data_IF_226064622552
#
_entry.id   IF_226064622552
#
_cell.length_a   1.000
_cell.length_b   1.000
_cell.length_c   1.000
_cell.angle_alpha   90.00
_cell.angle_beta   90.00
_cell.angle_gamma   90.00
#
_symmetry.space_group_name_H-M   'P 1'
#
loop_
_entity.id
_entity.type
_entity.pdbx_description
1 polymer ?
#
# COMPACT_ATOMS: atom_id res chain seq x y z
N UNK A 1 23.74 9.37 -1.54
CA UNK A 1 23.15 10.25 -2.65
C UNK A 1 23.16 9.52 -3.91
N UNK A 2 24.40 9.13 -4.48
CA UNK A 2 24.00 8.28 -5.84
C UNK A 2 23.61 7.02 -5.72
N UNK A 3 23.98 6.30 -4.58
CA UNK A 3 22.95 5.31 -4.58
C UNK A 3 21.60 5.29 -4.39
N UNK A 4 21.55 5.95 -3.65
CA UNK A 4 19.86 5.95 -3.65
C UNK A 4 19.38 6.61 -4.76
N UNK A 5 19.96 7.83 -5.48
CA UNK A 5 19.79 8.09 -7.39
C UNK A 5 19.30 6.75 -8.47
N UNK A 6 20.50 5.67 -7.70
CA UNK A 6 20.92 4.20 -9.04
C UNK A 6 18.95 3.75 -8.25
N UNK A 7 19.05 3.28 -7.39
CA UNK A 7 18.16 2.51 -6.94
C UNK A 7 16.65 2.73 -7.49
N UNK A 8 16.63 4.24 -7.53
CA UNK A 8 15.47 5.17 -7.80
C UNK A 8 15.15 5.36 -9.16
N UNK A 9 16.19 5.40 -10.00
CA UNK A 9 16.12 5.77 -11.26
C UNK A 9 15.27 4.72 -12.36
N UNK A 10 15.09 3.33 -12.16
CA UNK A 10 13.42 3.22 -12.88
C UNK A 10 12.47 3.20 -12.19
N UNK A 11 12.40 3.62 -10.87
CA UNK A 11 10.97 4.07 -10.45
C UNK A 11 11.13 5.89 -11.81
N UNK A 12 12.09 6.31 -11.37
CA UNK A 12 11.52 7.97 -11.65
C UNK A 12 11.90 7.98 -13.48
N UNK A 13 12.40 6.89 -14.18
CA UNK A 13 12.13 6.46 -15.78
C UNK A 13 10.60 6.46 -15.71
N UNK A 14 10.07 5.69 -15.18
CA UNK A 14 8.92 5.34 -15.37
C UNK A 14 8.31 6.25 -15.00
N UNK A 15 8.00 7.09 -14.29
CA UNK A 15 7.00 8.28 -13.81
C UNK A 15 7.40 9.40 -14.74
N UNK A 16 8.80 9.01 -15.72
CA UNK A 16 8.61 10.37 -16.55
C UNK A 16 8.29 9.87 -17.94
N UNK A 17 8.73 8.94 -18.27
CA UNK A 17 8.59 7.96 -19.52
C UNK A 17 6.89 7.53 -19.92
N UNK A 18 6.74 6.98 -18.48
CA UNK A 18 5.22 6.32 -18.77
C UNK A 18 4.32 6.43 -17.89
N UNK A 19 4.22 8.09 -17.71
CA UNK A 19 3.29 9.13 -16.49
C UNK A 19 1.92 8.04 -16.29
N UNK A 20 1.20 7.99 -16.94
CA UNK A 20 -0.20 7.17 -17.41
C UNK A 20 -0.25 5.71 -17.05
N UNK A 21 0.68 5.44 -16.93
CA UNK A 21 1.10 4.30 -15.91
C UNK A 21 0.78 4.37 -14.44
N UNK A 22 0.90 5.75 -13.75
CA UNK A 22 0.90 5.67 -12.31
C UNK A 22 -0.55 6.02 -12.18
N UNK A 23 -1.64 5.18 -12.50
CA UNK A 23 -3.11 5.05 -11.62
C UNK A 23 -2.66 4.77 -10.21
N UNK A 24 -3.43 5.68 -9.01
CA UNK A 24 -3.68 5.11 -7.67
C UNK A 24 -4.68 4.30 -7.25
N UNK A 25 -5.53 4.13 -8.53
CA UNK A 25 -6.33 3.08 -8.46
C UNK A 25 -5.62 1.20 -8.11
N UNK A 26 -6.15 0.92 -7.47
CA UNK A 26 -6.29 -0.72 -6.89
C UNK A 26 -6.07 -1.43 -8.36
N UNK A 27 -4.91 -2.48 -8.18
CA UNK A 27 -4.72 -3.02 -9.43
C UNK A 27 -4.52 -2.58 -11.01
N UNK A 28 -4.58 -1.23 -10.93
CA UNK A 28 -4.49 -0.34 -12.27
C UNK A 28 -3.12 0.27 -12.87
N UNK A 29 -2.18 0.28 -11.88
CA UNK A 29 -0.72 0.83 -12.11
C UNK A 29 0.04 0.58 -11.37
N UNK A 30 1.17 1.38 -11.69
CA UNK A 30 2.50 1.24 -10.97
C UNK A 30 2.71 2.59 -9.71
N UNK A 31 1.60 2.93 -9.14
CA UNK A 31 1.12 4.10 -7.94
C UNK A 31 2.00 3.35 -6.92
N UNK A 32 1.67 2.39 -6.39
CA UNK A 32 2.29 1.97 -5.55
C UNK A 32 4.18 2.02 -5.94
N UNK A 33 4.50 2.39 -6.98
CA UNK A 33 6.20 2.44 -6.66
C UNK A 33 6.37 3.94 -5.87
N UNK A 34 5.82 4.95 -6.08
CA UNK A 34 5.83 6.08 -5.36
C UNK A 34 6.26 5.73 -3.51
N UNK A 35 5.14 4.88 -3.21
CA UNK A 35 5.26 4.74 -1.54
C UNK A 35 6.69 3.87 -1.66
N UNK A 36 7.14 2.50 -2.74
CA UNK A 36 8.66 2.24 -2.25
C UNK A 36 9.38 3.08 -2.46
N UNK A 37 9.44 3.95 -3.10
CA UNK A 37 10.48 5.25 -3.78
C UNK A 37 10.41 6.01 -2.54
N UNK A 38 9.37 6.57 -1.70
CA UNK A 38 9.43 7.24 -0.02
C UNK A 38 9.81 6.30 0.88
N UNK A 39 9.38 5.11 0.69
CA UNK A 39 9.89 4.66 1.94
C UNK A 39 11.71 4.13 2.05
N UNK A 40 12.49 3.82 0.52
CA UNK A 40 13.02 3.66 0.13
C UNK A 40 15.03 5.19 0.41
N UNK A 41 13.89 5.91 -0.35
CA UNK A 41 14.54 7.45 0.04
C UNK A 41 14.11 7.57 1.40
N UNK A 42 13.25 7.57 2.45
CA UNK A 42 13.00 7.82 4.00
C UNK A 42 14.17 7.14 4.51
N UNK A 43 14.60 5.89 4.42
CA UNK A 43 15.14 5.23 5.24
C UNK A 43 16.96 4.88 4.99
N UNK A 44 17.25 5.07 3.74
CA UNK A 44 18.37 5.77 2.76
C UNK A 44 19.23 6.99 3.57
N UNK A 45 17.88 7.96 3.03
CA UNK A 45 18.34 9.14 3.84
C UNK A 45 18.92 9.87 4.80
N UNK A 46 20.02 10.13 5.17
CA UNK A 46 20.68 10.87 6.18
C UNK A 46 21.09 9.53 6.91
N UNK A 47 21.63 8.24 6.68
CA UNK A 47 22.39 6.73 6.54
C UNK A 47 24.05 7.63 6.12
N UNK A 48 24.57 7.79 7.02
CA UNK A 48 26.63 7.94 6.49
C UNK A 48 27.30 6.84 6.33
N UNK A 49 26.56 6.08 5.65
CA UNK A 49 27.24 4.64 5.23
C UNK A 49 27.84 5.11 3.92
N UNK A 50 29.17 4.98 3.46
CA UNK A 50 30.05 5.04 2.64
C UNK A 50 29.61 3.93 1.38
N UNK A 51 28.66 4.08 0.59
CA UNK A 51 28.87 3.18 -0.41
C UNK A 51 29.93 3.11 -0.96
N UNK A 52 30.40 1.64 -1.48
CA UNK A 52 31.86 1.78 -2.41
C UNK A 52 31.55 2.09 -3.64
N UNK A 53 32.63 2.97 -4.53
CA UNK A 53 32.05 2.88 -6.25
C UNK A 53 32.40 1.53 -6.82
N UNK A 54 33.06 0.32 -6.59
CA UNK A 54 32.55 -1.04 -7.16
C UNK A 54 31.85 -1.37 -6.68
N UNK A 55 30.56 -1.01 -5.80
CA UNK A 55 29.01 -1.66 -5.45
C UNK A 55 28.16 -0.62 -5.82
N UNK A 56 28.61 0.74 -6.35
CA UNK A 56 27.19 1.60 -7.49
C UNK A 56 27.74 1.09 -8.81
N UNK A 57 28.86 0.74 -9.07
CA UNK A 57 29.31 0.41 -10.46
C UNK A 57 28.32 -1.04 -11.06
N UNK A 58 28.42 -1.90 -9.87
CA UNK A 58 27.28 -3.39 -10.08
C UNK A 58 26.09 -3.14 -10.05
N UNK A 59 25.28 -2.07 -9.54
CA UNK A 59 23.83 -1.83 -10.00
C UNK A 59 23.79 -0.94 -10.52
N UNK A 60 24.11 -0.31 -11.73
CA UNK A 60 24.29 0.28 -12.66
C UNK A 60 23.31 -0.76 -13.51
N UNK A 61 24.42 -1.50 -14.29
CA UNK A 61 23.50 -2.71 -15.36
C UNK A 61 22.39 -3.12 -14.27
N UNK A 62 22.04 -3.26 -13.60
CA UNK A 62 20.77 -3.61 -12.80
C UNK A 62 19.56 -2.69 -13.10
N UNK A 63 20.26 -1.49 -12.47
CA UNK A 63 18.82 -0.33 -12.90
C UNK A 63 18.65 -0.10 -14.44
N UNK A 64 19.27 -1.12 -15.54
CA UNK A 64 19.21 -0.52 -16.71
C UNK A 64 18.46 -1.51 -17.17
N UNK A 65 18.51 -2.94 -16.76
CA UNK A 65 17.81 -4.42 -17.35
C UNK A 65 16.73 -3.78 -16.81
N UNK A 66 16.37 -3.36 -15.72
CA UNK A 66 14.38 -3.05 -14.89
C UNK A 66 14.59 -1.67 -15.83
N UNK A 67 14.79 -0.90 -16.30
CA UNK A 67 14.66 0.02 -17.40
C UNK A 67 14.17 -0.62 -18.68
N UNK A 68 15.32 -1.77 -19.37
CA UNK A 68 14.84 -2.37 -20.63
C UNK A 68 13.56 -3.11 -20.66
N UNK A 69 13.32 -3.97 -19.11
CA UNK A 69 12.32 -3.77 -19.00
C UNK A 69 10.95 -3.13 -19.22
N UNK A 70 10.77 -2.51 -18.41
CA UNK A 70 9.77 -1.14 -18.38
C UNK A 70 9.58 -1.02 -19.71
N UNK A 71 10.48 -0.50 -20.39
CA UNK A 71 11.27 -0.19 -22.21
C UNK A 71 9.68 -1.54 -22.64
N UNK A 72 10.06 -2.53 -22.46
CA UNK A 72 9.95 -3.77 -23.57
C UNK A 72 8.26 -4.08 -23.16
N UNK A 73 7.70 -3.80 -22.01
CA UNK A 73 6.47 -3.67 -21.94
C UNK A 73 5.60 -2.87 -23.05
N UNK A 74 6.09 -2.14 -23.23
CA UNK A 74 5.17 -0.88 -24.52
C UNK A 74 5.66 -1.57 -25.62
N UNK A 75 6.12 -2.87 -25.82
CA UNK A 75 6.80 -3.33 -27.51
C UNK A 75 6.56 -4.73 -27.23
N UNK A 76 5.52 -4.72 -26.43
CA UNK A 76 4.63 -5.94 -26.98
C UNK A 76 5.10 -7.35 -25.62
N UNK A 77 5.79 -6.96 -24.63
CA UNK A 77 5.99 -7.98 -23.83
C UNK A 77 4.60 -8.00 -22.48
N UNK A 78 4.16 -6.58 -22.53
CA UNK A 78 2.34 -6.47 -21.65
C UNK A 78 1.86 -7.98 -22.88
N UNK A 79 1.80 -7.59 -23.59
CA UNK A 79 0.20 -8.64 -24.36
C UNK A 79 1.01 -9.82 -24.48
N UNK A 80 2.03 -10.18 -24.09
CA UNK A 80 2.97 -11.93 -23.84
C UNK A 80 2.03 -11.93 -22.37
N UNK A 81 2.47 -11.02 -21.41
CA UNK A 81 2.07 -11.41 -19.76
C UNK A 81 0.65 -11.59 -20.46
N UNK A 82 -0.53 -10.72 -20.38
CA UNK A 82 -2.00 -11.02 -20.89
C UNK A 82 -1.83 -12.34 -21.35
N UNK A 83 -1.28 -12.80 -22.46
CA UNK A 83 -1.65 -14.19 -23.07
C UNK A 83 -1.58 -15.06 -22.14
N UNK A 84 -0.15 -15.23 -21.19
CA UNK A 84 0.10 -16.07 -20.47
C UNK A 84 -0.88 -16.54 -19.18
N UNK A 85 -2.00 -15.22 -18.54
CA UNK A 85 -2.82 -15.43 -17.96
C UNK A 85 -3.86 -16.66 -18.15
N UNK A 86 -4.07 -16.81 -19.49
CA UNK A 86 -4.72 -17.99 -19.96
C UNK A 86 -4.68 -19.35 -19.31
N UNK A 87 -3.14 -19.29 -19.95
CA UNK A 87 -2.70 -20.36 -19.79
C UNK A 87 -2.40 -20.59 -18.32
N UNK A 88 -2.63 -19.98 -17.00
CA UNK A 88 -2.23 -20.10 -15.65
C UNK A 88 -3.70 -20.03 -15.56
N UNK A 89 -4.94 -20.23 -15.73
CA UNK A 89 -6.38 -19.92 -15.43
C UNK A 89 -6.21 -18.99 -14.77
N UNK A 90 -6.13 -17.37 -15.29
CA UNK A 90 -5.85 -16.26 -13.71
C UNK A 90 -7.18 -15.57 -13.77
N UNK A 91 -8.08 -15.23 -13.41
CA UNK A 91 -9.04 -14.83 -12.84
C UNK A 91 -8.98 -12.89 -13.52
N UNK A 92 -8.18 -12.64 -12.55
CA UNK A 92 -8.07 -10.99 -13.03
C UNK A 92 -6.28 -10.78 -13.83
N UNK A 93 -6.92 -10.99 -14.98
CA UNK A 93 -5.18 -9.91 -16.05
C UNK A 93 -4.63 -8.85 -15.57
N UNK A 94 -5.46 -7.79 -14.93
CA UNK A 94 -5.05 -6.44 -14.71
C UNK A 94 -3.80 -7.14 -13.31
N UNK A 95 -4.10 -7.82 -12.36
CA UNK A 95 -3.41 -8.20 -11.21
C UNK A 95 -2.45 -9.02 -11.45
N UNK A 96 -2.83 -9.78 -12.40
CA UNK A 96 -1.32 -10.47 -12.91
C UNK A 96 -0.66 -9.61 -13.30
N UNK A 97 -0.82 -8.89 -14.71
CA UNK A 97 -0.04 -7.70 -15.34
C UNK A 97 0.92 -7.27 -14.46
N UNK A 98 0.16 -6.51 -13.58
CA UNK A 98 0.57 -5.50 -12.73
C UNK A 98 1.78 -6.07 -12.04
N UNK A 99 1.54 -7.25 -11.09
CA UNK A 99 2.17 -7.81 -9.97
C UNK A 99 3.38 -8.53 -10.72
N UNK A 100 3.65 -8.66 -12.02
CA UNK A 100 5.13 -8.59 -12.67
C UNK A 100 6.03 -7.66 -12.08
N UNK A 101 5.07 -6.36 -12.42
CA UNK A 101 5.85 -5.08 -12.44
C UNK A 101 6.71 -4.59 -11.24
N UNK A 102 5.80 -5.14 -9.94
CA UNK A 102 6.28 -5.47 -7.96
C UNK A 102 7.57 -6.35 -7.97
N UNK A 103 7.29 -7.82 -8.96
CA UNK A 103 8.56 -8.67 -8.52
C UNK A 103 9.30 -8.39 -9.00
N UNK A 104 9.65 -7.73 -10.63
CA UNK A 104 10.62 -7.49 -10.88
C UNK A 104 11.65 -6.10 -10.34
N UNK A 105 10.44 -5.21 -9.82
CA UNK A 105 10.96 -4.29 -8.80
C UNK A 105 11.54 -4.08 -7.69
N UNK A 106 11.00 -5.71 -7.68
CA UNK A 106 11.24 -6.03 -5.71
C UNK A 106 12.55 -6.66 -5.73
N UNK A 107 12.87 -7.43 -6.80
CA UNK A 107 14.03 -7.86 -6.61
C UNK A 107 15.16 -7.46 -7.24
N UNK A 108 14.90 -6.04 -7.97
CA UNK A 108 15.57 -5.13 -8.19
C UNK A 108 16.32 -4.34 -7.16
N UNK A 109 15.78 -4.19 -6.11
CA UNK A 109 15.59 -3.42 -4.78
C UNK A 109 16.28 -4.17 -3.94
N UNK A 110 16.05 -5.82 -3.55
CA UNK A 110 16.45 -6.37 -2.87
C UNK A 110 17.98 -6.70 -2.79
N UNK A 111 18.43 -6.93 -4.59
CA UNK A 111 20.06 -7.21 -4.73
C UNK A 111 20.03 -6.10 -4.76
N UNK A 112 19.59 -4.79 -5.56
CA UNK A 112 20.86 -3.62 -4.87
C UNK A 112 20.95 -3.27 -3.62
N UNK A 113 19.94 -3.17 -2.44
CA UNK A 113 20.28 -2.79 -1.17
C UNK A 113 21.22 -4.12 -0.90
N UNK A 114 21.55 -5.57 -1.19
CA UNK A 114 22.21 -6.68 -0.81
C UNK A 114 23.80 -6.33 -1.42
N UNK A 115 23.42 -5.82 -2.67
CA UNK A 115 25.25 -5.24 -3.19
C UNK A 115 26.05 -3.98 -2.52
N UNK A 116 24.71 -3.13 -1.89
CA UNK A 116 25.26 -2.30 -1.10
C UNK A 116 25.24 -2.67 0.71
N UNK A 117 24.87 -3.32 1.09
CA UNK A 117 24.93 -3.25 2.44
C UNK A 117 25.14 -4.22 2.57
N UNK A 118 25.64 -5.47 1.87
CA UNK A 118 25.25 -7.14 2.47
C UNK A 118 24.19 -7.37 2.99
N UNK A 119 23.96 -8.42 3.98
CA UNK A 119 23.07 -8.98 4.66
C UNK A 119 22.43 -8.13 5.47
N UNK A 120 22.92 -6.72 5.55
CA UNK A 120 22.87 -5.77 6.72
C UNK A 120 21.25 -5.38 6.27
N UNK A 121 20.92 -5.22 5.28
CA UNK A 121 19.89 -4.74 4.37
C UNK A 121 19.14 -4.54 4.86
N UNK A 122 18.55 -6.07 5.69
CA UNK A 122 17.03 -6.23 6.22
C UNK A 122 17.11 -5.21 7.60
N UNK A 123 17.61 -4.48 8.34
CA UNK A 123 17.89 -3.65 9.61
C UNK A 123 18.07 -2.56 8.57
N UNK A 124 18.50 -2.44 7.48
CA UNK A 124 18.89 -0.70 7.27
C UNK A 124 17.83 0.11 6.51
N UNK A 125 17.10 -1.49 5.42
CA UNK A 125 16.36 -0.77 4.28
C UNK A 125 15.57 -1.59 4.04
N UNK A 126 14.74 -1.79 4.99
CA UNK A 126 13.39 -3.26 5.10
C UNK A 126 12.28 -2.57 4.11
N UNK A 127 11.66 -1.29 4.51
CA UNK A 127 10.81 -0.81 3.95
C UNK A 127 10.07 -1.04 2.78
N UNK A 128 11.28 -0.46 1.85
CA UNK A 128 10.69 -0.59 -0.04
C UNK A 128 10.66 -2.27 0.02
N UNK A 129 11.48 -2.90 -0.04
CA UNK A 129 11.38 -4.34 -0.43
C UNK A 129 10.02 -5.36 0.32
N UNK A 130 9.92 -4.75 1.54
CA UNK A 130 8.76 -5.48 2.18
C UNK A 130 7.34 -4.73 1.34
N UNK A 131 7.31 -3.51 1.23
CA UNK A 131 6.32 -2.84 0.04
C UNK A 131 5.91 -3.70 -1.09
N UNK A 132 7.31 -3.35 -1.80
CA UNK A 132 6.72 -4.29 -3.18
C UNK A 132 7.01 -5.88 -3.04
N UNK A 133 7.56 -6.56 -2.50
CA UNK A 133 6.95 -7.96 -1.97
C UNK A 133 5.76 -8.41 -1.53
N UNK A 134 5.33 -7.47 -0.70
CA UNK A 134 3.77 -7.30 -0.58
C UNK A 134 2.76 -7.24 -1.77
N UNK A 135 2.98 -6.27 -2.42
CA UNK A 135 2.34 -5.68 -3.14
C UNK A 135 1.91 -6.98 -4.36
N UNK A 136 3.10 -7.42 -4.83
CA UNK A 136 3.25 -8.38 -5.42
C UNK A 136 3.01 -9.57 -5.02
N UNK A 137 2.93 -10.15 -3.65
CA UNK A 137 2.03 -10.95 -2.78
C UNK A 137 0.28 -10.60 -3.29
N UNK A 138 -0.23 -9.72 -3.02
CA UNK A 138 -1.29 -9.16 -3.05
C UNK A 138 -2.18 -9.28 -4.29
N UNK A 139 -1.42 -8.21 -5.06
CA UNK A 139 -2.01 -8.83 -6.57
C UNK A 139 -2.08 -10.04 -7.35
N UNK A 140 -0.90 -10.88 -6.71
CA UNK A 140 -1.15 -12.46 -7.02
C UNK A 140 -1.99 -13.00 -6.83
N UNK A 141 -2.31 -12.99 -5.00
CA UNK A 141 -3.27 -13.31 -4.46
C UNK A 141 -4.99 -12.89 -5.57
N UNK A 142 -4.90 -11.75 -5.51
CA UNK A 142 -6.22 -10.73 -6.04
C UNK A 142 -5.74 -11.59 -8.01
N UNK A 143 -4.91 -12.01 -8.35
CA UNK A 143 -4.82 -12.25 -9.81
C UNK A 143 -5.84 -14.00 -9.73
N UNK A 144 -5.60 -14.83 -8.65
CA UNK A 144 -5.76 -16.08 -8.54
C UNK A 144 -7.06 -16.51 -7.60
N UNK A 145 -7.86 -15.63 -6.62
CA UNK A 145 -8.50 -15.76 -5.66
C UNK A 145 -9.04 -14.19 -5.54
N UNK A 146 -9.82 -13.74 -7.07
CA UNK A 146 -10.34 -12.05 -6.73
C UNK A 146 -11.96 -12.33 -5.75
N UNK A 147 -11.83 -11.43 -6.08
CA UNK A 147 -13.55 -10.80 -5.15
C UNK A 147 -13.96 -11.48 -3.80
N UNK A 148 -14.69 -12.52 -3.50
CA UNK A 148 -14.75 -12.82 -2.13
C UNK A 148 -14.40 -14.29 -1.92
N UNK A 149 -13.47 -15.04 -2.67
CA UNK A 149 -13.21 -16.02 -3.09
C UNK A 149 -11.83 -16.47 -1.67
N UNK A 150 -11.39 -15.56 -1.10
CA UNK A 150 -10.24 -15.87 0.15
C UNK A 150 -11.33 -15.15 0.83
N UNK A 151 -12.36 -16.60 1.85
CA UNK A 151 -12.77 -16.60 2.37
C UNK A 151 -12.21 -15.88 4.25
N UNK A 152 -11.34 -16.44 4.47
CA UNK A 152 -10.86 -15.58 5.63
C UNK A 152 -10.72 -14.30 5.84
N UNK A 153 -9.90 -13.64 4.59
CA UNK A 153 -10.31 -12.18 4.35
C UNK A 153 -11.44 -11.24 4.13
N UNK A 154 -12.48 -12.31 3.32
CA UNK A 154 -13.66 -11.39 3.63
C UNK A 154 -14.58 -11.53 4.45
N UNK A 155 -14.35 -12.52 5.39
CA UNK A 155 -14.81 -12.67 6.87
C UNK A 155 -15.16 -11.63 7.99
N UNK A 156 -14.19 -10.30 7.27
CA UNK A 156 -14.43 -9.08 8.23
C UNK A 156 -15.74 -8.17 7.45
N UNK A 157 -15.66 -8.18 6.17
CA UNK A 157 -16.05 -7.34 5.84
C UNK A 157 -17.54 -7.04 5.79
N UNK A 158 -18.82 -7.92 6.12
CA UNK A 158 -19.97 -7.50 6.36
C UNK A 158 -20.10 -7.41 7.19
N UNK A 159 -19.75 -7.26 8.67
CA UNK A 159 -19.61 -6.21 9.79
C UNK A 159 -19.07 -4.95 9.27
N UNK A 160 -18.35 -4.61 8.60
CA UNK A 160 -18.17 -3.19 8.25
C UNK A 160 -19.24 -2.64 7.58
N UNK A 161 -19.90 -3.71 6.88
CA UNK A 161 -20.93 -3.71 6.12
C UNK A 161 -22.41 -3.18 6.53
N UNK A 162 -22.88 -3.62 7.36
CA UNK A 162 -23.37 -3.58 8.59
C UNK A 162 -23.46 -2.37 9.45
N UNK A 163 -22.49 -1.72 9.58
CA UNK A 163 -21.83 -0.75 10.71
C UNK A 163 -22.52 0.49 9.73
N UNK A 164 -22.02 0.56 8.54
CA UNK A 164 -22.33 1.27 7.52
C UNK A 164 -23.66 1.84 7.16
N UNK A 165 -24.26 0.69 7.25
CA UNK A 165 -25.97 0.87 6.81
C UNK A 165 -26.60 1.60 8.49
N UNK A 166 -26.18 1.11 9.44
CA UNK A 166 -26.66 1.16 10.74
C UNK A 166 -25.96 3.14 10.57
N UNK A 167 -24.76 3.54 10.14
CA UNK A 167 -24.31 4.93 9.95
C UNK A 167 -25.68 5.32 9.37
N UNK A 168 -25.59 4.99 8.29
CA UNK A 168 -26.72 5.76 7.41
C UNK A 168 -27.95 6.27 8.12
N UNK A 169 -28.72 4.88 8.42
CA UNK A 169 -29.75 4.83 9.01
C UNK A 169 -29.73 5.74 10.40
N UNK A 170 -28.98 5.75 10.80
CA UNK A 170 -29.33 7.07 12.48
C UNK A 170 -28.96 8.61 11.96
N UNK A 171 -28.21 8.60 10.78
CA UNK A 171 -27.94 9.98 9.96
C UNK A 171 -29.09 10.46 9.16
N UNK A 172 -30.33 9.68 8.67
CA UNK A 172 -31.23 9.78 8.16
C UNK A 172 -30.91 10.40 6.44
N UNK A 173 -30.08 9.63 5.96
CA UNK A 173 -29.22 10.05 4.57
C UNK A 173 -29.99 9.34 3.62
N UNK A 174 -30.52 8.80 3.95
CA UNK A 174 -31.63 7.81 2.88
C UNK A 174 -32.01 6.12 3.48
N UNK A 175 -32.49 5.20 2.72
CA UNK A 175 -32.91 3.79 2.92
C UNK A 175 -31.50 2.77 2.84
N UNK A 176 -31.04 2.18 3.74
CA UNK A 176 -29.94 1.55 3.43
C UNK A 176 -30.34 0.02 4.30
N UNK A 177 -30.10 -1.22 3.44
CA UNK A 177 -30.13 -2.54 3.90
C UNK A 177 -28.81 -3.19 3.65
N UNK A 178 -28.36 -4.11 4.32
CA UNK A 178 -27.50 -5.34 3.92
C UNK A 178 -27.54 -6.22 3.85
N UNK A 179 -27.02 -7.57 2.96
CA UNK A 179 -27.02 -8.44 2.87
C UNK A 179 -25.41 -9.30 2.84
N UNK A 180 -24.78 -10.26 3.61
CA UNK A 180 -23.31 -10.44 3.56
C UNK A 180 -22.74 -8.88 3.49
N UNK A 181 -21.85 -9.25 2.10
CA UNK A 181 -21.04 -8.15 1.28
C UNK A 181 -21.32 -7.35 0.81
N UNK A 182 -23.08 -7.60 0.09
CA UNK A 182 -23.60 -6.22 -0.50
C UNK A 182 -24.40 -5.08 0.48
N UNK A 183 -24.42 -3.97 -0.42
CA UNK A 183 -25.32 -2.83 0.30
C UNK A 183 -26.21 -2.65 -0.51
N UNK A 184 -27.60 -2.69 -0.31
CA UNK A 184 -28.63 -1.83 -0.92
C UNK A 184 -29.03 -0.53 -0.52
N UNK A 185 -28.70 0.33 -1.44
CA UNK A 185 -28.60 2.08 -1.17
C UNK A 185 -30.16 2.42 -2.22
N UNK A 186 -31.02 3.53 -1.39
CA UNK A 186 -32.01 4.53 -2.25
C UNK A 186 -31.58 5.81 -1.68
N UNK A 187 -31.52 6.65 -2.10
CA UNK A 187 -31.66 7.85 -1.99
C UNK A 187 -32.06 8.71 -2.35
N UNK A 188 -31.27 10.02 -2.68
CA UNK A 188 -32.12 10.74 -3.93
C UNK A 188 -32.24 11.30 -5.29
N UNK A 189 -31.24 10.38 -5.74
CA UNK A 189 -30.96 10.00 -7.60
C UNK A 189 -31.41 8.81 -7.43
N UNK A 190 -32.07 7.91 -6.82
CA UNK A 190 -32.24 6.67 -6.96
C UNK A 190 -31.80 5.10 -6.17
N UNK A 191 -31.95 4.25 -6.27
CA UNK A 191 -31.60 2.83 -5.69
C UNK A 191 -29.99 2.71 -6.91
N UNK A 192 -29.06 2.28 -5.56
CA UNK A 192 -28.06 1.88 -6.10
C UNK A 192 -26.99 0.61 -5.05
N UNK A 193 -26.92 -0.68 -6.26
CA UNK A 193 -26.22 -1.69 -5.10
C UNK A 193 -24.90 -1.51 -4.80
N UNK A 194 -24.70 -1.72 -4.18
CA UNK A 194 -23.13 -1.77 -3.97
C UNK A 194 -22.01 -3.26 -2.81
N UNK A 195 -21.37 -3.52 -3.95
CA UNK A 195 -20.46 -4.82 -3.46
C UNK A 195 -19.68 -4.70 -2.74
N UNK A 196 -19.04 -4.72 -1.95
CA UNK A 196 -18.10 -4.59 -0.71
C UNK A 196 -16.94 -5.68 -1.05
N UNK A 197 -15.69 -5.95 -1.49
CA UNK A 197 -14.95 -7.20 -1.76
C UNK A 197 -13.90 -6.52 -0.28
N UNK A 198 -13.47 -7.43 0.35
CA UNK A 198 -11.92 -7.63 1.08
C UNK A 198 -11.01 -6.14 1.01
N UNK A 199 -10.81 -6.03 -0.48
CA UNK A 199 -9.84 -5.26 -0.70
C UNK A 199 -9.89 -3.61 -0.31
N UNK A 200 -11.01 -3.60 -0.93
CA UNK A 200 -11.93 -2.52 -0.69
C UNK A 200 -12.72 -2.06 0.66
N UNK A 201 -13.37 -3.04 1.71
CA UNK A 201 -12.94 -3.07 3.03
C UNK A 201 -12.14 -2.52 3.68
N UNK A 202 -10.79 -2.57 3.32
CA UNK A 202 -9.63 -2.05 3.92
C UNK A 202 -8.82 -3.31 4.52
N UNK A 203 -9.05 -4.33 4.17
CA UNK A 203 -8.24 -5.33 4.78
C UNK A 203 -6.61 -5.16 3.73
N UNK A 204 -7.11 -4.99 2.44
CA UNK A 204 -5.56 -4.55 1.88
C UNK A 204 -4.83 -3.13 2.27
N UNK A 205 -5.67 -2.49 2.76
CA UNK A 205 -5.02 -1.15 3.58
C UNK A 205 -4.37 -1.62 5.45
N UNK A 206 -5.18 -2.50 5.77
CA UNK A 206 -4.63 -3.08 7.18
C UNK A 206 -3.39 -3.92 7.30
N UNK A 207 -3.33 -4.49 5.83
CA UNK A 207 -1.99 -5.03 5.84
C UNK A 207 -0.36 -4.67 5.22
N UNK A 208 -0.96 -3.50 4.48
CA UNK A 208 0.07 -2.80 3.92
C UNK A 208 0.50 -1.75 5.41
N UNK A 209 -0.13 -1.72 6.07
CA UNK A 209 0.05 -1.14 7.36
C UNK A 209 0.55 -1.43 8.28
N UNK A 210 0.48 -2.88 8.63
CA UNK A 210 1.20 -3.86 9.24
C UNK A 210 2.40 -4.07 8.63
N UNK A 211 2.90 -4.26 7.63
CA UNK A 211 3.65 -4.44 6.83
C UNK A 211 4.89 -3.63 6.95
N UNK A 212 4.27 -2.47 6.82
CA UNK A 212 5.21 -0.90 7.00
C UNK A 212 5.71 -0.21 8.23
N UNK A 213 4.50 -0.48 9.02
CA UNK A 213 4.24 0.16 10.39
C UNK A 213 5.52 -1.37 11.24
N UNK A 214 5.18 -2.17 10.99
CA UNK A 214 5.92 -3.34 11.78
C UNK A 214 7.36 -3.17 11.12
N UNK A 215 7.73 -3.44 9.83
CA UNK A 215 8.96 -2.76 9.61
C UNK A 215 9.82 -1.46 10.29
N UNK A 216 8.97 -0.39 10.69
CA UNK A 216 9.35 1.06 10.81
C UNK A 216 9.49 0.77 12.07
N UNK A 217 8.97 0.14 13.48
CA UNK A 217 8.79 -0.03 15.07
C UNK A 217 9.63 -0.98 14.80
N UNK A 218 9.84 -2.16 14.62
CA UNK A 218 11.23 -3.08 14.23
C UNK A 218 12.44 -2.67 14.57
N UNK A 219 12.50 -1.20 13.33
CA UNK A 219 14.13 -0.90 13.55
C UNK A 219 14.22 0.42 14.53
N UNK A 220 13.02 1.44 15.18
CA UNK A 220 13.24 2.26 16.62
C UNK A 220 12.91 1.71 17.88
N UNK A 221 13.96 2.74 18.30
CA UNK A 221 14.38 2.34 19.53
C UNK A 221 13.51 2.60 20.48
N UNK A 222 12.51 1.66 20.36
CA UNK A 222 11.25 2.18 20.89
C UNK A 222 10.95 0.57 22.34
N UNK A 223 10.61 1.02 23.44
CA UNK A 223 10.21 -0.07 24.57
C UNK A 223 9.17 -1.52 24.06
N UNK A 224 9.51 -3.00 23.72
CA UNK A 224 7.99 -3.26 23.04
C UNK A 224 6.65 -3.45 23.21
N UNK A 225 6.37 -2.72 24.63
CA UNK A 225 5.01 -2.68 24.50
C UNK A 225 4.60 -1.32 24.04
N UNK A 226 4.97 -0.29 24.21
CA UNK A 226 5.25 0.46 23.37
C UNK A 226 4.82 0.10 21.63
N UNK A 227 5.94 0.13 21.25
CA UNK A 227 5.70 -0.65 19.93
C UNK A 227 4.13 -1.36 19.63
N UNK A 228 3.96 -2.22 20.04
CA UNK A 228 2.95 -3.21 20.13
C UNK A 228 1.24 -2.15 20.46
N UNK A 229 1.38 -1.62 21.56
CA UNK A 229 0.13 -0.07 21.72
C UNK A 229 0.04 0.48 19.99
N UNK A 230 1.24 1.06 19.66
CA UNK A 230 1.26 1.91 18.43
C UNK A 230 1.15 1.30 17.11
N UNK A 231 1.52 0.29 16.99
CA UNK A 231 0.59 -1.00 16.13
C UNK A 231 -0.63 -1.28 16.03
N UNK A 232 -0.85 -1.80 17.26
CA UNK A 232 -2.55 -1.56 17.31
C UNK A 232 -3.40 -0.84 17.35
N UNK A 233 -2.87 0.58 17.75
CA UNK A 233 -3.54 1.47 17.68
C UNK A 233 -3.83 2.41 16.28
N UNK A 234 -2.58 1.83 15.16
CA UNK A 234 -3.39 2.51 13.99
C UNK A 234 -3.55 1.50 12.92
N UNK A 235 -3.75 0.18 13.53
CA UNK A 235 -4.61 -0.78 13.08
C UNK A 235 -6.29 -0.33 12.95
N UNK A 236 -6.41 -0.24 14.46
CA UNK A 236 -7.82 0.67 14.97
C UNK A 236 -7.92 2.06 13.94
N UNK A 237 -7.02 2.48 13.76
CA UNK A 237 -7.31 3.99 13.03
C UNK A 237 -7.21 3.94 11.56
N UNK A 238 -6.63 2.67 10.81
CA UNK A 238 -6.62 2.07 9.79
C UNK A 238 -8.22 1.59 9.21
N UNK A 239 -8.45 0.55 10.45
CA UNK A 239 -10.27 0.40 10.51
C UNK A 239 -11.08 1.73 10.18
N UNK A 240 -11.31 2.32 10.62
CA UNK A 240 -11.79 3.90 10.95
C UNK A 240 -12.14 4.37 9.83
N UNK A 241 -10.32 4.87 9.29
CA UNK A 241 -10.43 5.31 7.91
C UNK A 241 -11.28 4.47 6.93
N UNK A 242 -10.98 3.25 7.08
CA UNK A 242 -11.60 2.34 5.83
C UNK A 242 -13.19 2.39 6.00
N UNK A 243 -13.99 2.78 7.32
CA UNK A 243 -15.06 2.64 7.63
C UNK A 243 -15.82 4.23 7.31
N UNK A 244 -14.90 5.19 7.45
CA UNK A 244 -15.34 6.69 7.09
C UNK A 244 -15.01 6.63 5.13
N UNK A 245 -14.25 5.46 4.65
CA UNK A 245 -14.48 5.36 3.25
C UNK A 245 -16.06 4.60 1.94
N UNK A 246 -15.81 3.51 3.30
CA UNK A 246 -16.96 3.19 2.96
C UNK A 246 -18.58 3.80 3.04
N UNK A 247 -18.42 4.39 4.34
CA UNK A 247 -19.21 5.64 4.38
C UNK A 247 -19.77 6.90 3.34
N UNK A 248 -18.02 7.21 2.90
CA UNK A 248 -18.24 8.25 1.98
C UNK A 248 -18.71 8.10 0.55
N UNK A 249 -18.44 6.70 0.25
CA UNK A 249 -19.01 5.98 -0.83
C UNK A 249 -20.47 5.65 -0.89
N UNK A 250 -20.92 5.09 0.06
CA UNK A 250 -22.52 5.04 -0.01
C UNK A 250 -23.15 6.84 0.40
N UNK A 251 -22.13 6.97 0.82
CA UNK A 251 -23.07 8.79 0.74
C UNK A 251 -23.13 9.11 -0.47
N UNK A 252 -21.77 9.22 -1.37
CA UNK A 252 -21.09 9.68 -2.48
C UNK A 252 -22.69 8.79 -3.59
N UNK A 253 -23.30 7.47 -3.07
CA UNK A 253 -24.38 6.82 -4.12
C UNK A 253 -25.98 7.20 -3.71
N UNK A 254 -25.65 8.02 -2.44
CA UNK A 254 -27.18 8.31 -1.64
C UNK A 254 -27.23 10.06 -2.08
N UNK A 255 -26.46 10.85 -2.15
CA UNK A 255 -26.50 12.20 -2.30
C UNK A 255 -26.25 12.91 -3.46
N UNK A 256 -25.43 12.13 -4.83
CA UNK A 256 -24.95 12.80 -5.39
C UNK A 256 -25.07 12.10 -6.64
N UNK A 257 -24.83 10.77 -6.85
CA UNK A 257 -25.18 10.36 -7.77
C UNK A 257 -25.24 8.49 -8.31
N UNK A 258 -26.35 8.23 -8.98
CA UNK A 258 -26.59 7.20 -9.26
C UNK A 258 -25.68 6.03 -10.68
N UNK A 259 -25.22 7.32 -11.06
CA UNK A 259 -24.09 7.12 -12.40
C UNK A 259 -23.33 6.05 -12.07
N UNK A 260 -22.83 5.22 -12.54
CA UNK A 260 -21.90 4.17 -12.01
C UNK A 260 -20.76 4.67 -12.24
N UNK A 261 -20.37 5.45 -13.96
CA UNK A 261 -19.15 5.88 -13.99
C UNK A 261 -18.61 7.00 -13.36
N UNK A 262 -19.53 7.73 -12.93
CA UNK A 262 -19.34 8.87 -11.95
C UNK A 262 -18.99 8.42 -10.60
N UNK A 263 -19.55 7.45 -9.67
CA UNK A 263 -18.95 6.23 -8.74
C UNK A 263 -17.94 5.72 -9.00
N UNK A 264 -17.73 5.33 -10.08
CA UNK A 264 -16.56 4.56 -9.92
C UNK A 264 -15.38 5.14 -10.05
N UNK A 265 -15.32 6.40 -10.95
CA UNK A 265 -13.84 7.64 -10.76
C UNK A 265 -13.98 7.82 -9.44
N UNK A 266 -15.16 7.78 -8.40
CA UNK A 266 -14.78 8.65 -7.25
C UNK A 266 -14.34 7.21 -6.52
N UNK A 267 -14.73 6.24 -6.35
CA UNK A 267 -14.32 5.29 -5.89
C UNK A 267 -12.90 4.83 -6.34
N UNK A 268 -12.45 4.97 -7.43
CA UNK A 268 -10.95 4.56 -7.82
C UNK A 268 -9.88 5.17 -6.43
N UNK A 269 -10.41 6.78 -6.68
CA UNK A 269 -9.64 7.65 -5.53
C UNK A 269 -9.86 7.61 -4.38
N UNK A 270 -11.28 7.49 -3.98
CA UNK A 270 -11.29 7.46 -2.26
C UNK A 270 -10.20 6.73 -1.82
N UNK A 271 -10.27 5.49 -1.85
CA UNK A 271 -9.30 4.72 -0.62
C UNK A 271 -7.85 5.06 -0.62
N UNK A 272 -6.88 5.75 -1.74
CA UNK A 272 -5.90 6.19 -1.76
C UNK A 272 -5.28 7.86 -1.10
N UNK A 273 -6.50 8.59 -1.12
CA UNK A 273 -7.00 9.88 -0.52
C UNK A 273 -6.84 9.98 1.48
N UNK A 274 -8.17 8.51 1.24
CA UNK A 274 -7.86 8.33 2.67
C UNK A 274 -6.98 7.74 3.77
N UNK A 275 -6.15 6.75 3.05
CA UNK A 275 -5.61 6.00 3.08
C UNK A 275 -4.18 6.35 3.65
N UNK A 276 -3.17 7.11 2.44
CA UNK A 276 -2.27 7.32 2.75
C UNK A 276 -1.87 8.49 3.55
N UNK A 277 -2.59 9.95 3.65
CA UNK A 277 -2.60 10.46 4.78
C UNK A 277 -2.75 10.35 6.36
N UNK A 278 -3.45 9.09 6.35
CA UNK A 278 -3.29 8.83 7.79
C UNK A 278 -2.31 8.06 8.36
N UNK A 279 -1.90 6.88 7.38
CA UNK A 279 -0.62 6.30 7.22
C UNK A 279 0.62 7.35 7.92
N UNK A 280 0.90 8.18 6.91
CA UNK A 280 1.93 8.92 6.98
C UNK A 280 1.63 10.24 8.17
N UNK A 281 0.41 10.52 8.41
CA UNK A 281 0.35 11.51 9.68
C UNK A 281 0.61 10.52 10.81
N UNK A 282 0.25 9.33 10.60
CA UNK A 282 -0.15 8.54 12.37
C UNK A 282 1.99 7.69 12.32
N UNK A 283 2.19 7.97 11.54
CA UNK A 283 4.05 7.60 11.14
C UNK A 283 4.73 8.98 11.92
N UNK A 284 4.49 9.86 11.40
CA UNK A 284 5.25 11.18 11.82
C UNK A 284 4.34 11.43 13.09
N UNK A 285 3.01 11.23 14.26
CA UNK A 285 2.87 11.15 15.26
C UNK A 285 3.81 10.45 15.93
N UNK A 286 3.96 9.17 15.82
CA UNK A 286 4.87 8.05 16.62
C UNK A 286 6.22 8.57 16.70
N UNK A 287 6.73 9.03 15.37
CA UNK A 287 7.88 9.94 15.19
C UNK A 287 8.43 11.13 16.34
N UNK A 288 7.20 12.41 16.05
CA UNK A 288 6.95 13.22 16.97
C UNK A 288 7.25 12.65 18.61
N UNK A 289 6.50 11.70 18.97
CA UNK A 289 6.03 11.78 20.38
C UNK A 289 7.74 10.55 20.85
N UNK A 290 7.96 9.83 20.06
CA UNK A 290 8.99 9.45 20.36
C UNK A 290 10.45 10.03 20.99
N UNK A 291 10.34 10.77 19.80
CA UNK A 291 12.07 12.17 19.37
C UNK A 291 11.57 13.42 20.45
N UNK A 292 10.57 13.63 21.22
CA UNK A 292 10.46 14.52 22.09
C UNK A 292 10.78 13.34 23.86
N UNK A 293 10.53 11.93 23.79
CA UNK A 293 10.79 11.62 24.63
C UNK A 293 12.00 10.71 24.81
N UNK A 294 12.50 10.56 23.95
CA UNK A 294 14.18 10.09 24.08
C UNK A 294 14.96 11.66 24.78
N UNK A 295 14.48 12.75 23.26
CA UNK A 295 15.36 14.10 24.55
C UNK A 295 15.21 14.49 25.94
N UNK A 296 13.62 14.48 26.77
CA UNK A 296 13.30 14.39 27.65
C UNK A 296 14.36 13.11 28.60
N UNK A 297 14.32 11.89 28.69
CA UNK A 297 15.05 10.90 28.79
C UNK A 297 16.83 11.59 29.05
N UNK A 298 17.22 11.77 28.05
CA UNK A 298 18.67 12.61 27.86
C UNK A 298 18.68 13.86 28.88
N UNK A 299 17.86 14.91 28.77
CA UNK A 299 17.87 15.99 29.84
C UNK A 299 17.97 15.50 30.67
N UNK A 300 16.90 14.45 31.54
CA UNK A 300 16.82 13.99 32.90
C UNK A 300 18.13 12.88 33.03
N UNK A 301 18.96 12.85 32.27
CA UNK A 301 20.11 11.57 32.33
C UNK A 301 19.50 10.11 32.82
N UNK A 302 18.47 9.67 32.34
CA UNK A 302 17.53 8.45 32.22
C UNK A 302 18.08 7.95 31.13
N UNK A 303 18.56 6.35 30.92
CA UNK A 303 19.08 5.75 29.61
C UNK A 303 17.26 5.16 29.52
N UNK A 304 17.38 4.88 28.20
CA UNK A 304 15.84 4.35 27.84
C UNK A 304 16.03 2.82 28.34
N UNK A 305 14.78 2.63 28.44
CA UNK A 305 14.61 0.92 29.47
C UNK A 305 14.77 0.00 28.38
N UNK A 306 16.08 -1.04 28.22
CA UNK A 306 16.51 -2.04 27.60
C UNK A 306 15.66 -2.73 27.34
N UNK A 307 15.48 -3.23 26.10
CA UNK A 307 14.28 -4.64 25.72
C UNK A 307 14.71 -5.65 26.52
N UNK A 308 14.03 -5.98 27.56
CA UNK A 308 13.96 -7.79 27.80
C UNK A 308 12.63 -8.25 26.92
#
# INVERSE_FOLDING_TARGET
>A
MIGIAIIASPILFALVVFPDSFSLSWNQGRGGFLFALVFIVAELFGLRILISKKNLLYVIPLAIIVIIYLVSLEYGLRDYLIESAKQYNVQLVYSWTWMWDFIIMGIFVIVALSIYFGKRWIRIAPAGPIFLAGSAIILSLDAFFPYDTLGPLQYVVPYLVQTNVWLITVLDLGTATARDNIMFLKGDFGPMVLQVFWPSAGVHSIIIYSLVMGAFLLKMNIHRKRKSIYFTLGIVGTIIVNMIRIFSLSWYALKVTTDAKQWEEFHSVAGEIMFLPWLFVFLLIVILIESKRLKKLESEGKSPAKNT
#
